data_IF_553149625459
#
_entry.id   IF_553149625459
#
_cell.length_a   1.000
_cell.length_b   1.000
_cell.length_c   1.000
_cell.angle_alpha   90.00
_cell.angle_beta   90.00
_cell.angle_gamma   90.00
#
_symmetry.space_group_name_H-M   'P 1'
#
loop_
_entity.id
_entity.type
_entity.pdbx_description
1 polymer ?
#
# COMPACT_ATOMS: atom_id res chain seq x y z
N UNK A 1 -4.33 -1.94 11.34
CA UNK A 1 -5.76 -2.59 11.31
C UNK A 1 -5.80 -3.41 11.96
N UNK A 2 -7.13 -4.18 11.41
CA UNK A 2 -7.66 -5.45 11.74
C UNK A 2 -7.33 -6.78 12.00
N UNK A 3 -6.46 -6.49 10.87
CA UNK A 3 -5.45 -8.27 10.29
C UNK A 3 -4.92 -8.03 11.45
N UNK A 4 -3.43 -6.92 11.48
CA UNK A 4 -2.40 -6.86 11.95
C UNK A 4 -2.77 -6.82 13.53
N UNK A 5 -3.91 -6.22 14.31
CA UNK A 5 -3.92 -6.47 15.71
C UNK A 5 -4.62 -7.91 15.80
N UNK A 6 -5.41 -8.61 15.19
CA UNK A 6 -5.41 -10.36 15.18
C UNK A 6 -4.14 -10.94 15.17
N UNK A 7 -3.46 -10.62 14.48
CA UNK A 7 -2.05 -11.51 13.86
C UNK A 7 -1.58 -11.37 15.79
N UNK A 8 -1.30 -9.62 15.70
CA UNK A 8 -0.64 -9.80 17.03
C UNK A 8 -1.33 -10.49 18.22
N UNK A 9 -2.47 -10.58 18.48
CA UNK A 9 -2.68 -11.25 19.49
C UNK A 9 -2.57 -12.54 19.77
N UNK A 10 -2.74 -13.43 18.61
CA UNK A 10 -1.60 -14.66 18.25
C UNK A 10 -0.43 -14.92 18.60
N UNK A 11 0.00 -13.93 19.32
CA UNK A 11 1.57 -13.66 19.74
C UNK A 11 2.78 -13.46 18.50
N UNK A 12 3.57 -12.64 18.22
CA UNK A 12 4.45 -12.37 17.48
C UNK A 12 4.00 -12.43 16.00
N UNK A 13 3.24 -12.46 15.25
CA UNK A 13 3.59 -12.95 13.22
C UNK A 13 4.31 -12.35 12.91
N UNK A 14 3.84 -10.60 13.33
CA UNK A 14 5.05 -9.13 12.84
C UNK A 14 5.41 -9.20 13.76
N UNK A 15 7.29 -9.05 13.87
CA UNK A 15 7.93 -8.13 14.95
C UNK A 15 8.06 -6.49 14.51
N UNK A 16 8.83 -6.29 15.19
CA UNK A 16 8.88 -4.92 15.08
C UNK A 16 9.11 -3.76 13.78
N UNK A 17 10.39 -4.80 13.40
CA UNK A 17 10.62 -4.87 11.63
C UNK A 17 9.64 -4.78 10.86
N UNK A 18 9.17 -5.78 10.76
CA UNK A 18 7.76 -6.08 9.95
C UNK A 18 6.72 -5.01 9.46
N UNK A 19 6.68 -4.54 11.04
CA UNK A 19 5.51 -3.33 11.30
C UNK A 19 6.25 -2.31 11.14
N UNK A 20 7.01 -1.90 11.06
CA UNK A 20 8.01 -0.54 10.47
C UNK A 20 7.42 -0.21 8.95
N UNK A 21 8.11 -1.43 8.42
CA UNK A 21 7.82 -1.86 6.41
C UNK A 21 6.62 -1.39 6.54
N UNK A 22 5.65 -2.37 7.14
CA UNK A 22 3.70 -2.45 6.85
C UNK A 22 3.44 -0.88 7.05
N UNK A 23 3.90 -0.02 8.04
CA UNK A 23 3.72 1.33 8.54
C UNK A 23 4.06 2.47 7.53
N UNK A 24 5.17 2.06 6.92
CA UNK A 24 6.17 2.66 5.80
C UNK A 24 4.58 2.73 4.47
N UNK A 25 4.68 1.65 4.05
CA UNK A 25 3.72 1.60 3.33
C UNK A 25 1.98 1.84 3.73
N UNK A 26 1.46 1.77 4.37
CA UNK A 26 0.15 2.20 4.75
C UNK A 26 0.63 4.05 4.78
N UNK A 27 1.35 4.42 4.94
CA UNK A 27 1.95 5.89 5.31
C UNK A 27 1.65 6.36 3.34
N UNK A 28 2.19 5.68 2.61
CA UNK A 28 2.50 6.00 1.53
C UNK A 28 0.48 5.82 0.37
N UNK A 29 0.16 4.58 0.91
CA UNK A 29 -1.32 4.54 0.84
C UNK A 29 -1.99 5.49 1.07
N UNK A 30 -2.00 6.32 2.71
CA UNK A 30 -2.55 7.48 3.60
C UNK A 30 -2.21 8.80 2.04
N UNK A 31 -0.91 8.68 1.56
CA UNK A 31 -0.93 10.12 0.86
C UNK A 31 -2.03 10.17 -0.54
N UNK A 32 -1.53 8.38 -1.21
CA UNK A 32 -2.90 8.50 -2.00
C UNK A 32 -4.18 8.77 -1.84
N UNK A 33 -4.60 8.53 -0.73
CA UNK A 33 -5.74 8.55 -0.15
C UNK A 33 -6.49 10.17 -0.82
N UNK A 34 -5.10 10.98 0.08
CA UNK A 34 -5.32 12.42 0.43
C UNK A 34 -5.52 12.59 -0.84
N UNK A 35 -4.48 12.33 -1.79
CA UNK A 35 -4.58 12.74 -3.42
C UNK A 35 -5.66 13.02 -4.33
N UNK A 36 -6.66 11.59 -4.36
CA UNK A 36 -7.83 11.39 -4.49
C UNK A 36 -8.68 11.93 -4.22
N UNK A 37 -8.80 12.51 -3.38
CA UNK A 37 -10.09 13.01 -2.42
C UNK A 37 -9.77 14.51 -2.85
N UNK A 38 -8.80 15.54 -2.77
CA UNK A 38 -8.47 16.57 -3.34
C UNK A 38 -8.45 16.57 -4.66
N UNK A 39 -8.59 15.48 -5.54
CA UNK A 39 -8.64 15.37 -6.95
C UNK A 39 -10.08 15.42 -7.27
N UNK A 40 -10.95 14.72 -6.46
CA UNK A 40 -12.57 14.71 -6.37
C UNK A 40 -13.46 15.97 -5.98
N UNK A 41 -12.60 16.58 -5.31
CA UNK A 41 -12.82 17.75 -4.80
C UNK A 41 -12.71 18.80 -6.05
N UNK A 42 -11.85 19.07 -6.99
CA UNK A 42 -11.57 19.95 -7.90
C UNK A 42 -11.00 19.32 -9.35
N UNK A 43 -11.94 18.43 -9.62
CA UNK A 43 -11.58 17.33 -10.70
C UNK A 43 -11.05 18.84 -12.33
N UNK A 44 -11.92 19.69 -11.91
CA UNK A 44 -11.59 20.86 -13.58
C UNK A 44 -10.00 21.53 -13.59
N UNK A 45 -9.71 21.52 -12.23
CA UNK A 45 -8.32 22.29 -12.16
C UNK A 45 -6.95 20.79 -11.97
N UNK A 46 -7.78 19.81 -12.22
CA UNK A 46 -6.78 18.42 -11.93
C UNK A 46 -6.12 18.04 -13.00
N UNK A 47 -4.86 17.73 -12.58
CA UNK A 47 -3.58 16.93 -13.51
C UNK A 47 -3.33 15.71 -12.51
N UNK A 48 -3.62 14.81 -13.14
CA UNK A 48 -3.84 13.36 -12.38
C UNK A 48 -1.86 12.67 -12.18
N UNK A 49 -1.61 13.50 -12.54
CA UNK A 49 -0.47 13.15 -12.35
C UNK A 49 0.53 12.99 -11.01
N UNK A 50 0.03 14.10 -9.94
CA UNK A 50 -0.20 13.89 -8.42
C UNK A 50 -0.83 11.88 -8.13
N UNK A 51 -2.05 11.86 -8.89
CA UNK A 51 -2.59 10.49 -8.58
C UNK A 51 -1.19 9.18 -9.09
N UNK A 52 -1.36 9.57 -10.13
CA UNK A 52 -0.15 7.87 -10.91
C UNK A 52 0.91 7.94 -9.85
N UNK A 53 1.55 9.27 -9.63
CA UNK A 53 3.32 9.34 -8.85
C UNK A 53 2.76 8.24 -7.33
N UNK A 54 2.01 8.93 -6.69
CA UNK A 54 0.94 8.39 -5.27
C UNK A 54 0.92 6.95 -5.70
N UNK A 55 0.63 5.79 -7.12
CA UNK A 55 0.25 4.95 -6.99
C UNK A 55 1.64 3.85 -7.41
N UNK A 56 2.78 4.87 -8.31
CA UNK A 56 3.43 4.52 -8.81
C UNK A 56 4.64 4.17 -6.94
N UNK A 57 4.83 4.93 -6.70
CA UNK A 57 5.24 5.24 -5.29
C UNK A 57 4.84 3.84 -4.52
N UNK A 58 3.36 3.75 -4.17
CA UNK A 58 2.46 2.46 -3.39
C UNK A 58 3.08 1.06 -3.80
N UNK A 59 3.29 0.91 -5.46
CA UNK A 59 3.62 -0.29 -6.22
C UNK A 59 5.32 -0.37 -5.75
N UNK A 60 6.04 0.68 -5.86
CA UNK A 60 8.16 0.62 -6.06
C UNK A 60 7.92 0.20 -4.52
N UNK A 61 7.64 0.76 -3.50
CA UNK A 61 7.69 0.35 -2.30
C UNK A 61 6.90 -1.05 -2.13
N UNK A 62 5.74 -1.45 -2.53
CA UNK A 62 5.55 -2.88 -2.47
C UNK A 62 6.62 -3.82 -2.73
N UNK A 63 6.92 -4.08 -4.32
CA UNK A 63 8.29 -4.31 -4.70
C UNK A 63 9.44 -4.32 -3.94
N UNK A 64 9.84 -3.37 -3.43
CA UNK A 64 10.94 -3.39 -2.57
C UNK A 64 10.91 -4.31 -1.54
N UNK A 65 9.65 -3.90 -0.84
CA UNK A 65 9.42 -4.99 0.70
C UNK A 65 9.35 -6.19 0.29
N UNK A 66 8.94 -6.61 -0.94
CA UNK A 66 8.75 -7.58 -1.29
C UNK A 66 10.40 -8.61 -1.67
N UNK A 67 11.25 -7.82 -2.30
CA UNK A 67 12.21 -8.19 -2.79
C UNK A 67 13.18 -8.21 -1.87
N UNK A 68 13.13 -7.38 -0.78
CA UNK A 68 13.49 -7.64 0.86
C UNK A 68 13.05 -8.50 2.07
N UNK A 69 12.37 -8.91 1.51
CA UNK A 69 11.60 -9.99 2.19
C UNK A 69 12.12 -11.22 1.88
N UNK A 70 12.09 -11.41 0.68
CA UNK A 70 12.51 -12.27 -0.05
C UNK A 70 14.14 -12.81 0.48
N UNK A 71 14.79 -12.04 0.38
CA UNK A 71 16.14 -12.23 0.75
C UNK A 71 16.82 -12.48 2.49
N UNK A 72 15.26 -12.12 3.06
CA UNK A 72 15.57 -12.33 4.75
C UNK A 72 14.83 -13.48 4.95
N UNK A 73 14.14 -14.21 4.55
CA UNK A 73 14.05 -15.04 4.45
C UNK A 73 14.81 -16.25 3.88
N UNK A 74 15.82 -16.35 3.22
CA UNK A 74 16.71 -17.03 2.91
C UNK A 74 18.17 -17.10 4.02
N UNK A 75 17.35 -15.79 4.34
CA UNK A 75 19.10 -15.31 5.74
C UNK A 75 18.46 -15.61 7.42
N UNK A 76 17.20 -16.00 7.40
CA UNK A 76 16.63 -15.87 8.70
C UNK A 76 16.05 -16.62 8.59
N UNK A 77 15.44 -16.59 10.29
CA UNK A 77 14.35 -17.90 10.32
C UNK A 77 13.40 -17.23 10.51
N UNK A 78 12.63 -16.60 9.30
CA UNK A 78 11.47 -16.50 9.48
C UNK A 78 10.77 -17.57 9.66
N UNK A 79 9.07 -17.32 10.31
CA UNK A 79 8.01 -17.90 10.03
C UNK A 79 7.62 -18.14 8.82
N UNK A 80 7.25 -19.26 8.32
CA UNK A 80 6.54 -19.48 6.59
C UNK A 80 5.45 -18.55 7.03
N UNK A 81 4.16 -18.59 8.22
CA UNK A 81 3.28 -18.21 8.17
C UNK A 81 3.06 -16.59 7.98
N UNK A 82 3.89 -16.30 8.30
CA UNK A 82 4.71 -14.54 8.94
C UNK A 82 4.34 -14.53 7.59
N UNK A 83 5.76 -14.96 6.66
CA UNK A 83 5.90 -14.49 5.21
C UNK A 83 4.42 -14.64 4.59
N UNK A 84 3.84 -15.42 4.29
CA UNK A 84 2.46 -15.63 3.57
C UNK A 84 1.56 -14.49 4.11
N UNK A 85 1.65 -14.13 5.83
CA UNK A 85 0.73 -13.17 6.45
C UNK A 85 1.07 -11.77 5.80
N UNK A 86 2.47 -11.08 5.68
CA UNK A 86 3.17 -10.00 5.07
C UNK A 86 3.07 -9.94 3.84
N UNK A 87 2.81 -10.44 3.08
CA UNK A 87 2.86 -10.78 1.48
C UNK A 87 1.83 -10.11 0.93
N UNK A 88 0.87 -10.84 1.89
CA UNK A 88 -0.85 -10.52 2.08
C UNK A 88 -0.97 -8.95 1.98
N UNK A 89 -0.63 -9.13 3.11
CA UNK A 89 -0.75 -7.89 3.58
C UNK A 89 -0.91 -6.61 2.35
N UNK A 90 0.74 -6.43 2.20
CA UNK A 90 1.43 -5.55 0.87
C UNK A 90 0.75 -5.84 -0.11
N UNK A 91 0.33 -6.90 -1.08
CA UNK A 91 -0.83 -6.90 -1.64
C UNK A 91 -2.28 -6.07 -1.22
N UNK A 92 -2.33 -5.87 -0.71
CA UNK A 92 -3.41 -6.09 -0.19
C UNK A 92 -3.69 -4.95 -0.18
N UNK A 93 -2.51 -3.89 -0.03
CA UNK A 93 -2.17 -2.11 0.57
C UNK A 93 -1.95 -1.84 -1.26
N UNK A 94 -1.43 -2.16 -1.78
CA UNK A 94 -1.32 -2.55 -3.50
C UNK A 94 -2.85 -2.12 -3.89
N UNK A 95 -3.57 -3.03 -3.98
CA UNK A 95 -5.05 -2.92 -4.15
C UNK A 95 -5.84 -1.62 -4.11
N UNK A 96 -5.59 -1.32 -3.10
CA UNK A 96 -5.77 -0.25 -2.75
C UNK A 96 -5.42 0.96 -3.17
N UNK A 97 -4.12 0.75 -3.46
CA UNK A 97 -3.59 2.12 -4.68
C UNK A 97 -4.17 1.96 -5.57
N UNK A 98 -4.75 0.52 -6.38
CA UNK A 98 -4.97 0.60 -7.80
C UNK A 98 -6.42 1.34 -7.73
N UNK A 99 -7.14 0.73 -6.95
CA UNK A 99 -8.48 1.97 -6.60
C UNK A 99 -8.80 3.13 -6.83
N UNK A 100 -7.36 3.49 -6.04
CA UNK A 100 -7.46 5.28 -5.97
C UNK A 100 -6.81 5.54 -7.21
N UNK A 101 -6.30 5.00 -7.78
CA UNK A 101 -5.82 5.60 -9.19
C UNK A 101 -6.98 5.64 -10.17
N UNK A 102 -7.86 4.33 -10.27
CA UNK A 102 -8.81 4.51 -10.81
C UNK A 102 -10.14 5.45 -10.99
N UNK A 103 -10.30 5.27 -9.42
CA UNK A 103 -11.30 6.46 -9.22
C UNK A 103 -10.60 7.89 -9.78
N UNK A 104 -9.82 8.39 -9.31
CA UNK A 104 -9.26 9.82 -9.78
C UNK A 104 -9.48 10.21 -11.37
N UNK A 105 -8.63 8.76 -12.43
CA UNK A 105 -8.89 8.87 -13.54
C UNK A 105 -10.06 8.95 -13.87
N UNK A 106 -11.31 8.13 -13.52
CA UNK A 106 -12.71 8.05 -13.60
C UNK A 106 -13.18 9.48 -13.66
N UNK A 107 -12.98 9.82 -12.63
CA UNK A 107 -13.42 11.63 -12.29
C UNK A 107 -12.95 12.38 -12.91
N UNK A 108 -11.58 12.46 -13.56
CA UNK A 108 -11.09 13.23 -14.74
C UNK A 108 -11.60 13.15 -16.37
N UNK A 109 -11.74 12.27 -16.08
CA UNK A 109 -12.67 11.59 -17.62
C UNK A 109 -14.08 12.07 -17.70
N UNK A 110 -14.65 11.25 -16.70
CA UNK A 110 -16.02 12.04 -16.39
C UNK A 110 -16.07 13.49 -16.53
N UNK A 111 -15.15 14.50 -16.00
CA UNK A 111 -15.17 15.95 -15.89
C UNK A 111 -15.18 16.49 -17.57
N UNK A 112 -14.06 15.77 -18.11
CA UNK A 112 -14.04 15.91 -19.45
C UNK A 112 -14.73 15.53 -20.58
N UNK A 113 -15.63 14.58 -20.37
CA UNK A 113 -16.24 14.36 -21.01
C UNK A 113 -18.52 14.97 -20.73
#
# INVERSE_FOLDING_TARGET
GRILKRKNAHGKVFDKSLLDRLNKMMDLVQKGFDVMVANLKNPELTDISNAVNAEYNIDECRRHLREEHIVNIENSNYNYLTGVYYIDVLNELEKIGDFMINISQAAKSKHEN
#
